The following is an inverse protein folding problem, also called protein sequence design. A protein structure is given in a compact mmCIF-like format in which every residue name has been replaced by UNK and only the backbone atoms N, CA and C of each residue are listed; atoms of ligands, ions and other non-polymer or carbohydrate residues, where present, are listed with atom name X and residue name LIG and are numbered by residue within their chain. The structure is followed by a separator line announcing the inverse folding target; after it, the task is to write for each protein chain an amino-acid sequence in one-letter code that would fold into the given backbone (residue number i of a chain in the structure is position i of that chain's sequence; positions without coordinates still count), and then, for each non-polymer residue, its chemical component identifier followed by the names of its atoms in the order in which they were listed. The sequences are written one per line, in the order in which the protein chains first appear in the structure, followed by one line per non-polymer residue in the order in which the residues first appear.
data_IF_779454750688
#
_entry.id   IF_779454750688
#
_cell.length_a   1.000
_cell.length_b   1.000
_cell.length_c   1.000
_cell.angle_alpha   90.00
_cell.angle_beta   90.00
_cell.angle_gamma   90.00
#
_symmetry.space_group_name_H-M   'P 1'
#
loop_
_entity.id
_entity.type
_entity.pdbx_description
1 polymer ?
#
# COMPACT_ATOMS: atom_id res chain seq x y z
N UNK A 1 -8.02 -8.33 51.44
CA UNK A 1 -8.28 -8.54 50.19
C UNK A 1 -9.14 -7.39 49.61
N UNK A 2 -8.13 -6.40 49.41
CA UNK A 2 -8.94 -5.14 48.77
C UNK A 2 -9.71 -5.51 47.46
N UNK A 3 -10.51 -5.62 46.93
CA UNK A 3 -10.98 -5.70 45.53
C UNK A 3 -11.36 -4.27 45.07
N UNK A 4 -11.10 -3.64 43.96
CA UNK A 4 -11.41 -2.96 43.18
C UNK A 4 -12.91 -3.07 42.69
N UNK A 5 -13.36 -2.29 42.28
CA UNK A 5 -14.65 -2.26 41.82
C UNK A 5 -14.92 -2.59 40.30
N UNK A 6 -13.30 -2.12 39.83
CA UNK A 6 -12.93 -1.95 38.58
C UNK A 6 -12.69 -3.29 37.80
N UNK A 7 -13.63 -3.33 36.24
CA UNK A 7 -13.96 -4.28 36.03
C UNK A 7 -13.34 -4.21 34.09
N UNK A 8 -12.49 -4.87 33.73
CA UNK A 8 -12.36 -5.13 32.44
C UNK A 8 -13.55 -5.99 31.65
N UNK A 9 -13.40 -6.00 30.18
CA UNK A 9 -14.50 -6.57 29.42
C UNK A 9 -13.62 -7.12 28.50
N UNK A 10 -13.08 -8.86 28.05
CA UNK A 10 -12.44 -9.10 27.00
C UNK A 10 -13.26 -9.35 25.90
N UNK A 11 -12.73 -9.74 25.41
CA UNK A 11 -12.76 -9.82 23.39
C UNK A 11 -14.10 -11.30 23.46
N UNK A 12 -14.33 -12.07 24.35
CA UNK A 12 -15.22 -12.70 24.05
C UNK A 12 -16.61 -12.02 24.91
N UNK A 13 -16.74 -10.75 24.95
CA UNK A 13 -17.91 -10.40 26.40
C UNK A 13 -17.98 -10.23 27.89
N UNK A 14 -16.85 -11.43 28.38
CA UNK A 14 -16.64 -11.77 29.62
C UNK A 14 -16.16 -10.69 30.43
N UNK A 15 -15.90 -10.59 31.38
CA UNK A 15 -15.53 -9.81 32.60
C UNK A 15 -14.46 -10.20 33.41
N UNK A 16 -13.62 -9.59 33.37
CA UNK A 16 -12.13 -9.73 34.33
C UNK A 16 -12.01 -8.44 35.47
N UNK A 17 -12.41 -8.92 36.57
CA UNK A 17 -12.21 -8.26 37.99
C UNK A 17 -10.66 -7.68 37.51
N UNK A 18 -10.50 -6.37 38.30
CA UNK A 18 -8.87 -5.61 38.61
C UNK A 18 -8.81 -5.26 39.64
N UNK A 19 -7.66 -6.32 39.88
CA UNK A 19 -7.22 -6.30 41.56
C UNK A 19 -6.54 -4.93 42.09
N UNK A 20 -5.90 -4.43 41.00
CA UNK A 20 -5.09 -3.04 40.86
C UNK A 20 -4.81 -2.54 39.66
N UNK A 21 -4.11 -1.14 39.74
CA UNK A 21 -3.17 -0.82 39.03
C UNK A 21 -1.57 -0.52 39.30
N UNK A 22 -0.76 -0.79 37.92
CA UNK A 22 0.26 0.10 38.25
C UNK A 22 0.97 0.68 37.01
N UNK A 23 2.21 1.09 37.13
CA UNK A 23 2.95 1.98 36.14
C UNK A 23 4.09 1.18 35.50
N UNK A 24 4.13 0.72 33.97
CA UNK A 24 4.81 -0.03 33.50
C UNK A 24 5.33 0.50 32.79
N UNK A 25 6.57 0.00 32.49
CA UNK A 25 7.73 -0.12 31.87
C UNK A 25 8.28 -0.80 30.57
N UNK A 26 7.43 -1.32 29.30
CA UNK A 26 8.28 -2.10 28.50
C UNK A 26 9.02 -1.83 27.60
N UNK A 27 9.81 -2.10 27.40
CA UNK A 27 10.87 -2.44 26.01
C UNK A 27 10.20 -3.10 24.80
N UNK A 28 10.34 -2.36 24.04
CA UNK A 28 9.67 -2.92 22.66
C UNK A 28 10.46 -2.48 21.51
N UNK A 29 11.02 -3.48 21.02
CA UNK A 29 11.68 -2.57 19.55
C UNK A 29 12.93 -2.01 19.64
N UNK A 30 13.41 -1.84 20.28
CA UNK A 30 14.51 -1.03 20.58
C UNK A 30 14.25 0.43 21.25
N UNK A 31 12.75 0.73 21.65
CA UNK A 31 12.21 2.01 21.91
C UNK A 31 11.60 1.21 23.56
N UNK A 32 11.46 2.39 24.69
CA UNK A 32 10.92 1.88 25.88
C UNK A 32 9.44 2.54 25.60
N UNK A 33 8.35 1.99 26.14
CA UNK A 33 7.18 2.53 26.43
C UNK A 33 6.87 2.42 28.01
N UNK A 34 6.32 3.28 28.19
CA UNK A 34 5.53 3.60 29.81
C UNK A 34 3.94 3.72 29.71
N UNK A 35 3.32 2.89 30.47
CA UNK A 35 1.78 3.57 30.70
C UNK A 35 1.42 2.37 31.86
N UNK A 36 -0.33 2.19 32.01
CA UNK A 36 -0.55 1.60 33.01
C UNK A 36 -1.14 0.35 32.97
N UNK A 37 -0.58 -0.68 33.39
CA UNK A 37 -1.10 -2.36 33.85
C UNK A 37 -2.34 -2.33 34.50
N UNK A 38 -3.13 -3.38 34.47
CA UNK A 38 -3.49 -3.33 35.17
C UNK A 38 -3.74 -5.02 35.88
N UNK A 39 -3.85 -5.00 36.89
CA UNK A 39 -3.34 -6.54 37.80
C UNK A 39 -4.92 -7.50 37.84
N UNK A 40 -5.19 -8.89 37.62
CA UNK A 40 -5.89 -9.04 37.64
C UNK A 40 -5.97 -10.57 38.68
N UNK A 41 -7.21 -11.16 39.30
CA UNK A 41 -6.52 -12.25 40.19
C UNK A 41 -7.07 -13.69 39.78
N UNK A 42 -6.01 -13.76 38.08
CA UNK A 42 -5.84 -14.64 37.46
C UNK A 42 -4.27 -14.37 36.78
N UNK A 43 -3.17 -15.06 37.60
CA UNK A 43 -1.87 -15.24 37.28
C UNK A 43 -1.63 -15.52 36.32
N UNK A 44 -2.13 -16.82 35.73
CA UNK A 44 -2.12 -17.65 34.46
C UNK A 44 -2.89 -16.87 32.91
N UNK A 45 -3.29 -16.01 32.96
CA UNK A 45 -3.91 -15.21 32.41
C UNK A 45 -2.88 -13.61 32.03
N UNK A 46 -2.27 -14.11 30.83
CA UNK A 46 -1.77 -12.74 30.43
C UNK A 46 -2.52 -12.19 28.82
N UNK A 47 -3.38 -10.90 29.59
CA UNK A 47 -3.85 -10.25 28.54
C UNK A 47 -2.94 -8.95 28.43
N UNK A 48 -3.16 -8.10 26.94
CA UNK A 48 -2.73 -7.15 26.68
C UNK A 48 -4.04 -6.20 26.63
N UNK A 49 -4.25 -4.88 27.53
CA UNK A 49 -4.95 -3.82 27.15
C UNK A 49 -5.17 -3.40 25.64
N UNK A 50 -6.09 -2.69 24.91
CA UNK A 50 -6.68 -2.37 23.76
C UNK A 50 -5.57 -1.28 23.51
N UNK A 51 -5.28 -0.15 24.91
CA UNK A 51 -4.28 0.90 24.66
C UNK A 51 -2.82 0.66 24.28
N UNK A 52 -2.62 -0.58 24.68
CA UNK A 52 -1.07 -1.27 24.85
C UNK A 52 -0.66 -1.96 23.32
N UNK A 53 -2.25 -2.06 22.97
CA UNK A 53 -2.08 -2.88 21.32
C UNK A 53 -1.94 -1.61 20.43
N UNK A 54 -2.45 -0.69 20.77
CA UNK A 54 -2.14 0.49 19.47
C UNK A 54 -1.07 1.39 20.45
N UNK A 55 -0.68 1.21 21.13
CA UNK A 55 1.07 1.92 21.88
C UNK A 55 1.80 1.50 21.13
N UNK A 56 1.90 0.20 21.34
CA UNK A 56 2.83 -0.69 20.61
C UNK A 56 3.16 -1.31 19.40
N UNK A 57 2.01 -0.98 18.21
CA UNK A 57 1.46 -1.25 17.15
C UNK A 57 1.49 -2.34 16.57
N UNK A 58 0.85 -2.91 17.28
CA UNK A 58 0.80 -4.63 17.16
C UNK A 58 0.00 -4.88 16.21
N UNK A 59 -1.32 -4.47 15.48
CA UNK A 59 -2.11 -4.17 14.95
C UNK A 59 -1.59 -4.39 13.09
N UNK A 60 -0.78 -3.24 12.80
CA UNK A 60 0.00 -3.24 11.53
C UNK A 60 1.50 -4.08 11.69
N UNK A 61 2.05 -4.62 12.64
CA UNK A 61 3.09 -5.40 12.54
C UNK A 61 2.97 -6.32 11.00
N UNK A 62 2.21 -7.19 11.35
CA UNK A 62 1.88 -8.40 10.43
C UNK A 62 1.68 -8.21 9.48
N UNK A 63 0.74 -7.22 8.88
CA UNK A 63 0.68 -6.77 7.70
C UNK A 63 1.98 -6.08 7.07
N UNK A 64 2.12 -5.10 7.78
CA UNK A 64 3.78 -4.50 7.38
C UNK A 64 4.73 -5.08 7.09
N UNK A 65 4.68 -6.66 8.10
CA UNK A 65 5.96 -7.67 7.52
C UNK A 65 5.69 -8.05 6.17
N UNK A 66 4.83 -8.48 5.93
CA UNK A 66 3.99 -9.52 4.57
C UNK A 66 4.23 -8.04 3.42
N UNK A 67 3.90 -7.15 3.48
CA UNK A 67 4.18 -6.12 2.55
C UNK A 67 5.53 -5.93 2.23
N UNK A 68 6.41 -5.01 3.16
CA UNK A 68 7.66 -5.20 3.14
C UNK A 68 8.67 -6.23 2.52
N UNK A 69 8.02 -7.23 2.62
CA UNK A 69 8.73 -8.93 2.24
C UNK A 69 8.46 -8.58 0.91
N UNK A 70 7.24 -8.76 0.21
CA UNK A 70 6.63 -9.04 -1.00
C UNK A 70 7.52 -7.48 -1.71
N UNK A 71 7.67 -6.53 -1.33
CA UNK A 71 7.86 -5.49 -1.90
C UNK A 71 9.47 -5.75 -2.38
N UNK A 72 10.20 -6.20 -1.56
CA UNK A 72 11.70 -6.74 -1.11
C UNK A 72 12.34 -7.95 -2.28
N UNK A 73 11.34 -8.53 -2.47
CA UNK A 73 11.47 -10.30 -3.60
C UNK A 73 11.16 -10.01 -5.13
N UNK A 74 10.19 -8.23 -5.08
CA UNK A 74 9.51 -8.26 -6.60
C UNK A 74 11.21 -8.39 -7.26
N UNK A 75 11.31 -9.19 -8.40
CA UNK A 75 12.32 -9.28 -9.46
C UNK A 75 12.75 -7.54 -10.23
N UNK A 76 13.53 -6.96 -9.44
CA UNK A 76 13.79 -5.56 -10.74
C UNK A 76 13.32 -5.88 -12.11
N UNK A 77 11.92 -5.25 -12.61
CA UNK A 77 11.74 -4.97 -14.04
C UNK A 77 12.99 -4.93 -14.68
N UNK A 78 14.49 -4.35 -14.17
CA UNK A 78 15.41 -4.29 -14.55
C UNK A 78 16.02 -5.74 -15.45
N UNK A 79 15.94 -6.95 -14.47
CA UNK A 79 16.22 -8.46 -15.05
C UNK A 79 15.48 -8.81 -16.10
N UNK A 80 14.39 -8.34 -16.50
CA UNK A 80 12.87 -8.93 -17.53
C UNK A 80 13.83 -8.58 -18.52
N UNK A 81 13.92 -7.32 -18.67
CA UNK A 81 14.35 -5.89 -19.71
C UNK A 81 15.63 -6.62 -20.78
N UNK A 82 16.78 -6.83 -19.87
CA UNK A 82 17.76 -8.01 -20.77
C UNK A 82 17.37 -9.31 -21.12
N UNK A 83 16.34 -10.08 -20.68
CA UNK A 83 16.27 -11.33 -21.11
C UNK A 83 15.07 -11.10 -22.99
N UNK A 84 14.74 -9.80 -22.34
CA UNK A 84 13.92 -9.39 -24.24
C UNK A 84 14.22 -9.06 -24.93
N UNK A 85 15.40 -8.25 -24.64
CA UNK A 85 16.50 -7.42 -25.63
C UNK A 85 17.25 -8.86 -26.07
N UNK A 86 17.52 -9.72 -25.31
CA UNK A 86 18.45 -10.47 -25.77
C UNK A 86 17.99 -11.69 -26.85
N UNK A 87 16.73 -12.05 -26.18
CA UNK A 87 15.72 -12.80 -27.51
C UNK A 87 14.90 -12.53 -28.98
N UNK A 88 15.48 -10.75 -28.52
CA UNK A 88 14.97 -9.73 -30.12
C UNK A 88 16.04 -9.61 -30.64
N UNK A 89 17.17 -10.08 -30.32
CA UNK A 89 18.67 -9.57 -30.92
C UNK A 89 18.95 -11.19 -31.72
N UNK A 90 18.12 -11.93 -31.62
CA UNK A 90 18.85 -13.67 -31.94
C UNK A 90 17.70 -14.04 -33.17
N UNK A 91 17.13 -12.54 -33.91
CA UNK A 91 16.46 -12.90 -35.43
C UNK A 91 17.03 -12.49 -36.21
N UNK A 92 17.99 -12.91 -36.74
CA UNK A 92 19.20 -12.85 -38.42
C UNK A 92 17.76 -12.07 -39.25
N UNK A 93 18.40 -10.89 -39.90
CA UNK A 93 17.44 -10.44 -40.54
C UNK A 93 17.39 -11.40 -42.45
N UNK A 94 16.69 -11.69 -42.99
CA UNK A 94 16.54 -12.63 -44.30
C UNK A 94 17.64 -11.24 -45.13
N UNK A 95 18.41 -12.08 -46.00
CA UNK A 95 19.33 -11.17 -46.56
C UNK A 95 18.17 -10.85 -47.80
N UNK A 96 18.64 -8.77 -48.23
CA UNK A 96 18.01 -8.65 -49.23
C UNK A 96 18.36 -9.27 -50.53
N UNK A 97 17.61 -9.65 -50.98
CA UNK A 97 17.76 -9.79 -52.94
C UNK A 97 17.64 -8.18 -53.75
N UNK A 98 18.98 -7.90 -54.10
CA UNK A 98 18.59 -6.77 -55.20
C UNK A 98 18.27 -6.96 -56.34
N UNK A 99 17.16 -6.80 -57.22
CA UNK A 99 17.01 -6.35 -58.42
C UNK A 99 15.31 -5.79 -58.65
N UNK A 100 14.96 -4.46 -59.28
CA UNK A 100 15.96 -3.68 -60.35
C UNK A 100 14.61 -2.72 -60.67
N UNK A 101 15.36 -1.51 -60.69
CA UNK A 101 14.89 -0.26 -61.07
C UNK A 101 14.00 0.15 -61.90
N UNK A 102 12.75 0.20 -61.90
CA UNK A 102 12.17 0.60 -63.16
C UNK A 102 11.18 1.80 -62.68
N UNK A 103 11.56 2.86 -62.92
CA UNK A 103 11.05 4.35 -63.55
C UNK A 103 9.85 4.66 -63.84
N UNK A 104 9.19 5.49 -63.19
CA UNK A 104 7.91 6.78 -64.08
C UNK A 104 6.61 6.40 -63.54
N UNK A 105 5.74 7.09 -63.16
CA UNK A 105 5.57 8.46 -63.68
C UNK A 105 4.92 9.48 -62.51
N UNK A 106 5.26 10.25 -62.36
CA UNK A 106 4.76 11.35 -61.56
C UNK A 106 2.81 11.56 -61.71
N UNK A 107 2.08 11.66 -60.44
CA UNK A 107 0.99 12.35 -60.50
C UNK A 107 1.07 13.38 -59.40
N UNK A 108 1.07 14.12 -59.27
CA UNK A 108 0.91 15.57 -58.23
C UNK A 108 -0.52 15.55 -57.37
N UNK A 109 -1.19 15.70 -56.24
CA UNK A 109 -2.11 15.64 -55.75
C UNK A 109 -2.13 16.16 -54.48
N UNK A 110 -1.92 17.50 -54.26
CA UNK A 110 -1.83 18.23 -53.46
C UNK A 110 -3.42 18.72 -52.79
N UNK A 111 -3.16 18.53 -51.59
CA UNK A 111 -4.30 19.28 -50.92
C UNK A 111 -4.39 19.22 -49.30
N UNK A 112 -3.38 19.92 -48.50
CA UNK A 112 -4.05 20.49 -47.26
C UNK A 112 -5.13 21.19 -46.75
N UNK A 113 -5.66 21.95 -45.81
CA UNK A 113 -6.16 21.58 -44.75
C UNK A 113 -7.75 21.85 -43.92
N UNK A 114 -8.11 21.48 -43.20
CA UNK A 114 -8.97 22.12 -42.31
C UNK A 114 -9.01 21.63 -40.94
N UNK A 115 -9.04 22.54 -39.73
CA UNK A 115 -9.85 23.71 -39.08
C UNK A 115 -10.27 22.63 -38.22
N UNK A 116 -10.68 23.18 -36.96
CA UNK A 116 -10.06 23.95 -36.14
C UNK A 116 -10.49 24.13 -34.62
N UNK A 117 -9.98 24.59 -33.82
CA UNK A 117 -10.11 24.58 -32.32
C UNK A 117 -11.49 25.07 -31.40
N UNK A 118 -12.07 24.42 -30.06
CA UNK A 118 -12.09 25.34 -28.91
C UNK A 118 -13.59 25.56 -28.69
N UNK A 119 -14.10 25.09 -27.82
CA UNK A 119 -14.66 26.22 -26.73
C UNK A 119 -15.19 25.84 -25.79
N UNK A 120 -14.74 26.01 -23.93
CA UNK A 120 -15.37 25.78 -23.21
C UNK A 120 -15.87 26.87 -23.16
N UNK A 121 -17.31 27.02 -21.93
CA UNK A 121 -17.33 27.64 -21.05
C UNK A 121 -18.08 27.73 -19.97
N UNK A 122 -18.60 28.23 -18.70
CA UNK A 122 -18.94 27.61 -17.61
C UNK A 122 -20.67 28.00 -17.39
N UNK A 123 -21.76 27.91 -16.84
CA UNK A 123 -22.40 28.11 -16.43
C UNK A 123 -22.80 28.10 -14.72
N UNK A 124 -22.85 29.51 -14.36
CA UNK A 124 -23.53 29.73 -12.94
C UNK A 124 -24.88 29.27 -12.47
N UNK A 125 -25.41 29.03 -11.39
CA UNK A 125 -26.52 29.46 -11.29
C UNK A 125 -26.75 29.27 -9.79
N UNK A 126 -27.05 30.13 -8.99
CA UNK A 126 -27.62 30.40 -7.59
C UNK A 126 -29.23 29.89 -6.80
N UNK A 127 -29.14 29.14 -6.11
CA UNK A 127 -30.68 29.05 -5.34
C UNK A 127 -30.68 29.07 -3.80
N UNK A 128 -31.27 29.82 -3.22
CA UNK A 128 -31.23 29.74 -1.64
C UNK A 128 -32.65 29.29 -1.56
N UNK A 129 -33.63 29.02 -0.52
CA UNK A 129 -34.61 29.07 0.12
C UNK A 129 -34.55 27.93 1.39
N UNK A 130 -34.11 28.73 2.36
CA UNK A 130 -35.16 29.18 3.74
C UNK A 130 -35.73 27.83 4.51
#
# INVERSE_FOLDING_TARGET
MITSDRKAMDVSGGFLQLTDELECDVPFQGAQFSGKCYLINRPELGLNGLDWIEKLGLLDMPLNRICNGVHSTSPSLTKSNQLATKLMSAIPLPAEVHKEEKKEKVESGEKAPAASETHQTPGRSTRSGA
#
